data_IF_310522119171
#
_entry.id   IF_310522119171
#
_cell.length_a   1.000
_cell.length_b   1.000
_cell.length_c   1.000
_cell.angle_alpha   90.00
_cell.angle_beta   90.00
_cell.angle_gamma   90.00
#
_symmetry.space_group_name_H-M   'P 1'
#
loop_
_entity.id
_entity.type
_entity.pdbx_description
1 polymer ?
#
# COMPACT_ATOMS: atom_id res chain seq x y z
N UNK A 1 -23.27 15.66 24.78
CA UNK A 1 -22.87 15.67 23.16
C UNK A 1 -22.55 16.60 21.99
N UNK A 2 -22.57 17.98 21.62
CA UNK A 2 -23.37 18.69 21.42
C UNK A 2 -22.83 17.83 19.14
N UNK A 3 -24.16 18.24 18.42
CA UNK A 3 -23.61 17.26 17.38
C UNK A 3 -22.77 18.98 17.22
N UNK A 4 -21.52 18.39 16.05
CA UNK A 4 -20.89 19.07 15.26
C UNK A 4 -21.18 20.43 14.14
N UNK A 5 -20.88 21.20 14.12
CA UNK A 5 -21.93 22.17 13.52
C UNK A 5 -21.80 22.26 11.94
N UNK A 6 -23.10 21.81 11.60
CA UNK A 6 -22.93 21.66 9.70
C UNK A 6 -22.54 22.57 9.01
N UNK A 7 -21.38 22.45 8.94
CA UNK A 7 -20.65 23.20 7.70
C UNK A 7 -19.28 23.45 7.61
N UNK A 8 -18.31 22.93 8.72
CA UNK A 8 -16.96 22.48 8.86
C UNK A 8 -16.57 21.22 8.28
N UNK A 9 -16.12 20.67 7.24
CA UNK A 9 -15.36 19.69 6.79
C UNK A 9 -14.04 19.70 7.37
N UNK A 10 -13.60 18.30 7.84
CA UNK A 10 -12.05 18.37 8.00
C UNK A 10 -11.25 17.53 6.66
N UNK A 11 -9.93 18.81 6.88
CA UNK A 11 -9.41 18.00 5.53
C UNK A 11 -7.96 17.06 6.47
N UNK A 12 -7.63 15.92 5.46
CA UNK A 12 -6.56 15.32 5.87
C UNK A 12 -5.35 15.75 4.70
N UNK A 13 -4.11 16.16 5.22
CA UNK A 13 -3.23 16.54 3.81
C UNK A 13 -2.41 16.22 4.36
N UNK A 14 -1.31 15.48 2.90
CA UNK A 14 -0.23 15.11 3.04
C UNK A 14 1.01 16.06 3.83
N UNK A 15 1.89 15.31 4.58
CA UNK A 15 3.19 15.68 5.23
C UNK A 15 4.19 16.83 3.99
N UNK A 16 4.81 17.46 4.55
CA UNK A 16 5.84 17.96 3.98
C UNK A 16 7.15 16.99 3.73
N UNK A 17 7.31 16.38 4.36
CA UNK A 17 8.16 15.01 4.01
C UNK A 17 7.66 13.83 3.58
N UNK A 18 7.76 13.87 1.78
CA UNK A 18 6.93 12.90 1.16
C UNK A 18 7.48 11.31 1.41
N UNK A 19 8.44 11.13 1.98
CA UNK A 19 8.91 9.72 2.30
C UNK A 19 7.90 9.40 4.21
N UNK A 20 8.04 10.02 4.31
CA UNK A 20 7.45 9.52 5.73
C UNK A 20 6.21 10.29 5.61
N UNK A 21 5.42 10.83 4.61
CA UNK A 21 4.05 11.11 4.84
C UNK A 21 2.93 9.39 4.89
N UNK A 22 2.79 9.58 5.91
CA UNK A 22 1.31 8.21 6.53
C UNK A 22 -0.24 8.74 5.95
N UNK A 23 -0.19 9.83 5.18
CA UNK A 23 -1.72 9.83 4.96
C UNK A 23 -2.73 9.01 4.40
N UNK A 24 -1.44 8.00 3.84
CA UNK A 24 -1.66 6.48 2.58
C UNK A 24 -2.43 5.98 3.78
N UNK A 25 -1.76 5.45 4.82
CA UNK A 25 -2.29 4.60 6.08
C UNK A 25 -3.87 5.25 7.06
N UNK A 26 -3.93 6.60 6.80
CA UNK A 26 -4.91 7.28 7.54
C UNK A 26 -6.39 7.69 6.13
N UNK A 27 -6.47 7.00 5.58
CA UNK A 27 -7.01 7.28 4.13
C UNK A 27 -8.18 7.25 3.94
N UNK A 28 -8.65 5.90 5.03
CA UNK A 28 -9.70 5.61 5.50
C UNK A 28 -10.34 6.01 6.67
N UNK A 29 -10.09 6.75 7.16
CA UNK A 29 -10.60 7.88 8.38
C UNK A 29 -12.06 8.38 8.12
N UNK A 30 -12.92 8.84 8.73
CA UNK A 30 -14.34 8.98 8.72
C UNK A 30 -14.12 10.60 9.13
N UNK A 31 -15.02 11.44 8.53
CA UNK A 31 -15.32 12.68 8.80
C UNK A 31 -15.29 13.35 11.05
N UNK A 32 -15.97 12.16 11.51
CA UNK A 32 -16.04 11.95 12.75
C UNK A 32 -14.80 11.55 13.54
N UNK A 33 -14.23 10.81 12.97
CA UNK A 33 -12.76 10.62 13.38
C UNK A 33 -11.28 11.44 12.82
N UNK A 34 -11.84 12.32 11.95
CA UNK A 34 -10.65 13.44 11.83
C UNK A 34 -11.11 14.52 12.13
N UNK A 35 -12.50 14.81 13.01
CA UNK A 35 -12.44 15.97 13.73
C UNK A 35 -12.30 15.79 15.44
N UNK A 36 -11.77 14.61 15.79
CA UNK A 36 -11.18 14.05 17.20
C UNK A 36 -9.87 13.79 17.12
N UNK A 37 -9.37 14.15 15.97
CA UNK A 37 -8.01 13.54 16.12
C UNK A 37 -7.27 14.96 15.47
N UNK A 38 -5.87 14.64 16.06
CA UNK A 38 -4.72 16.08 16.39
C UNK A 38 -3.10 15.01 15.72
N UNK A 39 -2.55 15.72 14.57
CA UNK A 39 -1.42 15.42 13.63
C UNK A 39 -0.55 16.88 14.33
N UNK A 40 0.05 16.77 15.54
CA UNK A 40 1.06 17.64 16.29
C UNK A 40 2.01 17.81 15.32
N UNK A 41 2.89 16.19 14.56
CA UNK A 41 4.09 16.81 14.05
C UNK A 41 3.97 16.50 12.28
N UNK A 42 2.60 16.88 12.05
CA UNK A 42 2.47 16.53 10.49
C UNK A 42 2.73 18.03 9.86
N UNK A 43 3.53 18.69 10.34
CA UNK A 43 3.80 20.12 9.38
C UNK A 43 5.14 20.00 9.90
N UNK A 44 5.96 18.58 10.15
CA UNK A 44 7.67 18.93 10.23
C UNK A 44 7.72 17.56 9.39
N UNK A 45 9.33 17.76 9.24
CA UNK A 45 9.93 17.03 8.43
C UNK A 45 10.48 15.57 9.73
N UNK A 46 10.96 14.98 9.31
CA UNK A 46 11.30 13.68 10.26
C UNK A 46 12.58 13.93 10.59
N UNK A 47 13.64 14.70 9.77
CA UNK A 47 14.56 15.49 10.46
C UNK A 47 14.18 16.45 11.79
N UNK A 48 13.15 17.31 11.45
CA UNK A 48 12.55 18.42 12.35
C UNK A 48 12.80 17.67 13.41
N UNK A 49 11.97 16.35 13.33
CA UNK A 49 10.74 15.77 14.84
C UNK A 49 12.21 14.81 15.28
N UNK A 50 13.29 14.70 14.65
CA UNK A 50 14.55 14.26 15.43
C UNK A 50 15.17 15.61 16.12
N UNK A 51 15.55 16.44 15.64
CA UNK A 51 16.00 17.61 15.66
C UNK A 51 15.76 18.35 17.60
N UNK A 52 14.20 18.37 17.08
CA UNK A 52 13.60 18.43 18.49
C UNK A 52 13.49 17.70 19.42
N UNK A 53 13.33 16.27 19.47
CA UNK A 53 13.74 15.44 20.15
C UNK A 53 15.14 15.19 21.43
N UNK A 54 15.79 15.54 20.19
CA UNK A 54 17.37 16.07 20.54
C UNK A 54 17.10 17.35 21.55
N UNK A 55 16.52 18.41 21.36
CA UNK A 55 16.89 19.75 21.99
C UNK A 55 16.06 19.85 23.08
N UNK A 56 15.14 18.51 23.16
CA UNK A 56 14.11 18.54 24.17
C UNK A 56 14.81 17.13 25.18
N UNK A 57 15.50 16.35 25.26
CA UNK A 57 16.45 15.59 25.69
C UNK A 57 15.25 14.46 25.95
N UNK A 58 14.46 14.20 24.87
CA UNK A 58 12.99 13.16 24.68
C UNK A 58 14.64 11.69 25.21
N UNK A 59 13.60 10.87 26.46
CA UNK A 59 13.80 9.57 26.20
C UNK A 59 13.96 8.60 24.85
N UNK A 60 13.24 8.94 23.96
CA UNK A 60 13.25 7.80 22.84
C UNK A 60 13.70 8.48 21.45
N UNK A 61 14.61 9.83 21.99
CA UNK A 61 15.28 10.88 20.51
C UNK A 61 16.29 10.10 19.60
N UNK A 62 17.04 8.91 19.78
CA UNK A 62 18.23 7.76 19.58
C UNK A 62 17.06 6.69 18.77
N UNK A 63 15.59 6.20 19.23
CA UNK A 63 15.12 4.82 18.97
C UNK A 63 14.91 4.98 17.39
N UNK A 64 15.34 3.86 16.63
CA UNK A 64 15.40 3.49 15.47
C UNK A 64 13.35 3.27 15.03
N UNK A 65 13.35 4.19 13.98
CA UNK A 65 12.06 4.03 13.24
C UNK A 65 11.76 2.57 13.40
N UNK A 66 10.16 2.36 13.88
CA UNK A 66 9.91 0.75 13.91
C UNK A 66 9.33 0.42 12.19
N UNK A 67 10.07 -0.78 11.78
CA UNK A 67 9.94 -1.38 10.64
C UNK A 67 9.06 -2.57 10.73
N UNK A 68 8.11 -2.98 9.77
CA UNK A 68 7.16 -4.01 9.51
C UNK A 68 5.34 -3.48 10.11
N UNK A 69 4.79 -4.97 10.56
CA UNK A 69 3.74 -4.51 10.67
C UNK A 69 3.57 -4.03 12.49
N UNK A 70 2.60 -2.85 12.03
CA UNK A 70 2.90 -1.97 13.50
C UNK A 70 2.60 -2.49 15.00
N UNK A 71 1.80 -3.74 15.04
CA UNK A 71 1.25 -4.51 16.35
C UNK A 71 2.27 -5.42 16.63
N UNK A 72 3.14 -5.78 15.63
CA UNK A 72 4.24 -7.67 15.64
C UNK A 72 5.16 -7.02 16.43
N UNK A 73 5.24 -6.25 16.72
CA UNK A 73 6.98 -5.62 18.02
C UNK A 73 8.18 -6.27 16.84
N UNK A 74 8.82 -7.06 17.51
CA UNK A 74 9.99 -8.01 17.28
C UNK A 74 9.87 -9.40 16.47
N UNK A 75 8.14 -9.85 16.66
CA UNK A 75 8.23 -11.10 15.62
C UNK A 75 8.34 -11.22 14.09
N UNK A 76 9.02 -11.84 13.24
CA UNK A 76 8.75 -11.88 12.23
C UNK A 76 8.21 -12.19 11.78
N UNK A 77 7.68 -11.28 10.20
CA UNK A 77 6.71 -11.65 9.85
C UNK A 77 5.93 -13.03 9.29
N UNK A 78 7.19 -13.44 8.81
CA UNK A 78 7.32 -15.54 8.34
C UNK A 78 6.50 -16.00 9.53
N UNK A 79 7.27 -15.86 11.21
CA UNK A 79 7.01 -16.99 12.21
C UNK A 79 5.83 -16.65 12.42
N UNK A 80 5.18 -15.60 12.47
CA UNK A 80 3.77 -15.23 12.37
C UNK A 80 2.49 -16.35 11.78
N UNK A 81 2.94 -15.44 10.89
CA UNK A 81 1.96 -16.66 9.37
C UNK A 81 2.25 -17.56 9.39
N UNK A 82 3.34 -18.43 9.95
CA UNK A 82 3.71 -19.87 9.93
C UNK A 82 2.60 -20.29 11.44
N UNK A 83 3.04 -19.48 12.47
CA UNK A 83 2.12 -20.35 13.61
C UNK A 83 0.50 -19.80 13.41
N UNK A 84 -0.14 -18.74 12.60
CA UNK A 84 -1.54 -19.01 12.49
C UNK A 84 -1.77 -19.48 11.14
N UNK A 85 -1.41 -19.75 9.95
CA UNK A 85 -1.74 -20.42 9.05
C UNK A 85 -1.05 -21.62 8.41
N UNK A 86 -0.21 -22.11 9.20
CA UNK A 86 0.15 -23.46 9.35
C UNK A 86 1.73 -23.20 7.96
N UNK A 87 1.68 -24.69 7.57
CA UNK A 87 2.51 -24.56 6.32
C UNK A 87 2.02 -25.80 5.51
N UNK A 88 1.64 -25.12 4.09
CA UNK A 88 1.35 -25.65 2.91
C UNK A 88 2.20 -26.16 1.74
N UNK A 89 2.82 -26.65 1.50
CA UNK A 89 4.09 -27.01 0.24
C UNK A 89 2.96 -26.33 -0.66
N UNK A 90 3.81 -26.22 -1.79
CA UNK A 90 2.68 -25.89 -3.09
C UNK A 90 4.20 -25.69 -4.15
N UNK A 91 3.99 -25.71 -5.36
CA UNK A 91 4.92 -25.84 -6.39
C UNK A 91 5.55 -24.43 -6.86
N UNK A 92 6.64 -24.31 -7.33
CA UNK A 92 7.25 -22.73 -7.70
C UNK A 92 7.75 -23.20 -9.08
N UNK A 93 6.87 -22.58 -9.82
CA UNK A 93 6.79 -23.07 -11.33
C UNK A 93 7.04 -21.93 -12.35
N UNK A 94 8.28 -21.88 -13.07
CA UNK A 94 8.72 -20.68 -14.41
C UNK A 94 7.80 -20.65 -15.17
N UNK A 95 7.39 -19.40 -15.69
CA UNK A 95 6.23 -19.23 -16.45
C UNK A 95 6.85 -19.64 -18.12
N UNK A 96 8.41 -19.03 -18.27
CA UNK A 96 8.89 -19.26 -19.66
C UNK A 96 9.02 -20.22 -20.02
N UNK A 97 9.30 -21.23 -19.59
CA UNK A 97 9.33 -22.93 -19.86
C UNK A 97 8.57 -24.09 -18.98
N UNK A 98 7.31 -23.26 -18.28
CA UNK A 98 7.15 -24.19 -17.43
C UNK A 98 7.19 -25.39 -15.99
N UNK A 99 8.43 -25.11 -15.97
CA UNK A 99 9.51 -26.04 -15.38
C UNK A 99 9.23 -25.50 -13.79
N UNK A 100 8.84 -26.85 -12.89
CA UNK A 100 9.25 -26.49 -11.49
C UNK A 100 10.44 -26.36 -11.45
N UNK A 101 9.86 -25.08 -10.75
CA UNK A 101 11.67 -24.54 -10.25
C UNK A 101 12.20 -24.89 -8.79
N UNK A 102 11.01 -25.48 -8.08
CA UNK A 102 11.19 -25.79 -6.63
C UNK A 102 9.87 -25.34 -5.67
N UNK A 103 9.74 -25.37 -4.24
CA UNK A 103 8.76 -25.50 -3.70
C UNK A 103 8.63 -24.51 -2.57
N UNK A 104 7.37 -23.96 -2.19
CA UNK A 104 7.59 -23.22 -1.57
C UNK A 104 6.40 -23.56 0.20
N UNK A 105 6.49 -22.66 1.18
CA UNK A 105 5.76 -23.88 2.32
C UNK A 105 4.75 -22.79 2.78
N UNK A 106 3.68 -21.89 1.84
CA UNK A 106 2.76 -21.31 1.62
C UNK A 106 2.56 -20.23 0.46
N UNK A 107 1.75 -20.11 -0.21
CA UNK A 107 1.59 -18.87 -1.45
C UNK A 107 1.34 -17.61 -0.50
N UNK A 108 1.20 -17.80 0.75
CA UNK A 108 0.59 -16.07 1.46
C UNK A 108 2.34 -15.78 1.75
N UNK A 109 3.37 -16.35 1.92
CA UNK A 109 4.80 -15.85 2.04
C UNK A 109 4.93 -14.63 0.61
N UNK A 110 4.01 -14.92 -0.58
CA UNK A 110 4.63 -14.72 -2.01
C UNK A 110 4.11 -13.38 -1.91
N UNK A 111 4.67 -12.38 -2.57
CA UNK A 111 3.64 -11.32 -3.34
C UNK A 111 3.72 -11.06 -4.74
N UNK A 112 3.03 -10.75 -5.57
CA UNK A 112 3.27 -10.31 -7.24
C UNK A 112 4.15 -9.22 -6.86
N UNK A 113 5.53 -9.65 -7.83
CA UNK A 113 6.67 -8.36 -8.02
C UNK A 113 7.41 -8.39 -7.01
N UNK A 114 7.26 -9.51 -5.74
CA UNK A 114 8.22 -9.74 -5.25
C UNK A 114 9.75 -10.52 -5.56
N UNK A 115 10.55 -10.07 -5.53
CA UNK A 115 11.83 -10.48 -5.82
C UNK A 115 12.79 -11.19 -4.62
N UNK A 116 12.67 -10.88 -3.41
CA UNK A 116 13.57 -11.33 -2.24
C UNK A 116 13.23 -12.44 -1.92
N UNK A 117 13.89 -13.58 -1.62
CA UNK A 117 13.53 -14.48 -0.79
C UNK A 117 12.63 -15.47 -1.59
N UNK A 118 13.30 -15.56 -2.77
CA UNK A 118 12.92 -16.63 -3.59
C UNK A 118 13.26 -17.92 -3.42
N UNK A 119 14.71 -17.50 -3.13
CA UNK A 119 15.60 -18.92 -2.60
C UNK A 119 16.35 -20.05 -3.77
N UNK A 120 15.92 -19.22 -4.91
CA UNK A 120 16.29 -20.04 -6.44
C UNK A 120 17.56 -19.68 -7.23
N UNK A 121 18.28 -20.34 -7.95
CA UNK A 121 19.22 -20.17 -8.15
C UNK A 121 19.54 -19.53 -9.79
N UNK A 122 19.76 -18.67 -10.84
CA UNK A 122 19.56 -18.88 -12.32
C UNK A 122 18.73 -17.45 -12.10
N UNK A 123 19.15 -16.27 -11.12
CA UNK A 123 17.77 -15.14 -11.22
C UNK A 123 18.42 -13.90 -11.78
N UNK A 124 17.72 -12.81 -11.44
CA UNK A 124 17.11 -12.58 -10.78
C UNK A 124 15.74 -13.30 -11.32
N UNK A 125 15.19 -13.82 -10.16
CA UNK A 125 13.19 -14.59 -10.27
C UNK A 125 12.47 -13.29 -9.53
N UNK A 126 11.30 -13.27 -9.99
CA UNK A 126 10.33 -12.53 -9.67
C UNK A 126 8.91 -13.06 -9.64
N UNK A 127 8.46 -12.64 -8.64
CA UNK A 127 6.76 -13.54 -8.59
C UNK A 127 6.01 -12.57 -9.50
N UNK A 128 5.62 -13.64 -10.48
CA UNK A 128 4.47 -13.29 -11.34
C UNK A 128 3.08 -13.24 -11.39
N UNK A 129 2.62 -14.23 -10.54
CA UNK A 129 1.34 -14.91 -10.68
C UNK A 129 1.33 -15.82 -9.22
N UNK A 130 0.23 -16.09 -8.89
CA UNK A 130 -0.04 -17.08 -7.62
C UNK A 130 -1.71 -17.68 -8.27
N UNK A 131 -1.50 -19.07 -8.15
CA UNK A 131 -3.26 -20.06 -8.01
C UNK A 131 -3.05 -20.59 -6.99
N UNK A 132 -4.19 -20.30 -6.31
CA UNK A 132 -4.31 -20.20 -4.63
C UNK A 132 -5.00 -21.61 -4.60
N UNK A 133 -5.92 -22.41 -5.51
CA UNK A 133 -6.54 -22.83 -5.78
C UNK A 133 -5.77 -24.20 -6.53
N UNK A 134 -4.97 -24.67 -6.43
CA UNK A 134 -3.92 -25.22 -7.24
C UNK A 134 -2.59 -25.17 -6.37
N UNK A 135 -2.47 -24.09 -5.27
CA UNK A 135 -1.18 -24.11 -4.67
C UNK A 135 -0.22 -24.14 -5.41
N UNK A 136 -0.07 -23.05 -6.31
CA UNK A 136 1.23 -22.72 -7.03
C UNK A 136 1.85 -21.30 -7.36
N UNK A 137 3.24 -21.06 -7.13
CA UNK A 137 3.30 -19.44 -7.09
C UNK A 137 4.81 -19.78 -8.64
N UNK A 138 4.02 -18.72 -9.63
CA UNK A 138 4.62 -18.64 -10.64
C UNK A 138 5.50 -17.67 -10.84
N UNK A 139 7.17 -17.63 -10.96
CA UNK A 139 7.96 -16.73 -11.11
C UNK A 139 8.24 -16.84 -13.00
N UNK A 140 8.89 -15.62 -12.80
CA UNK A 140 9.63 -15.31 -14.40
C UNK A 140 11.27 -14.40 -14.07
N UNK A 141 12.01 -14.09 -14.99
CA UNK A 141 12.93 -12.96 -15.27
C UNK A 141 12.03 -11.61 -15.30
N UNK A 142 13.04 -10.59 -14.93
CA UNK A 142 12.72 -9.23 -14.91
C UNK A 142 11.71 -8.38 -15.87
N UNK A 143 12.18 -8.94 -17.44
CA UNK A 143 11.89 -8.52 -18.55
C UNK A 143 10.10 -8.58 -18.46
N UNK A 144 9.78 -9.98 -18.39
CA UNK A 144 8.38 -10.60 -18.53
C UNK A 144 7.75 -9.61 -17.29
N UNK A 145 8.02 -9.09 -16.44
CA UNK A 145 6.97 -8.31 -14.97
C UNK A 145 7.09 -6.82 -16.15
N UNK A 146 7.89 -6.21 -17.04
CA UNK A 146 6.78 -5.13 -17.54
C UNK A 146 5.96 -5.59 -18.50
N UNK A 147 6.01 -6.67 -19.13
CA UNK A 147 4.54 -7.39 -19.87
C UNK A 147 2.89 -7.29 -18.97
N UNK A 148 3.55 -7.30 -17.59
CA UNK A 148 2.88 -7.25 -16.63
C UNK A 148 2.31 -5.54 -15.92
N UNK A 149 2.91 -4.53 -16.86
CA UNK A 149 2.64 -3.17 -16.03
C UNK A 149 1.20 -3.19 -16.66
N UNK A 150 0.68 -2.50 -15.62
CA UNK A 150 -0.64 -2.10 -15.82
C UNK A 150 -1.12 -0.88 -15.56
N UNK A 151 -1.36 0.00 -16.41
CA UNK A 151 -1.85 1.97 -16.68
C UNK A 151 -3.58 1.85 -15.95
N UNK A 152 -4.13 0.88 -16.04
CA UNK A 152 -5.71 0.29 -15.78
C UNK A 152 -6.07 -0.79 -14.31
N UNK A 153 -7.06 -0.07 -13.72
CA UNK A 153 -7.25 -1.16 -12.40
C UNK A 153 -8.40 -0.97 -12.23
N UNK A 154 -9.72 -2.19 -11.40
CA UNK A 154 -10.91 -1.57 -10.69
C UNK A 154 -10.60 -1.16 -9.13
N UNK A 155 -11.48 -0.28 -8.54
CA UNK A 155 -11.40 -0.70 -7.35
C UNK A 155 -12.81 -0.64 -6.98
N UNK A 156 -12.39 -1.85 -6.04
CA UNK A 156 -13.84 -1.52 -5.55
C UNK A 156 -15.23 -0.68 -4.88
N UNK A 157 -16.06 -0.65 -3.72
CA UNK A 157 -16.46 0.48 -3.55
C UNK A 157 -15.46 1.51 -2.38
N UNK A 158 -14.84 2.51 -3.06
CA UNK A 158 -14.08 3.72 -2.40
C UNK A 158 -14.93 4.26 -1.08
N UNK A 159 -13.91 4.41 -0.20
CA UNK A 159 -13.74 5.11 0.83
C UNK A 159 -13.68 6.50 0.36
N UNK A 160 -14.42 7.69 0.82
CA UNK A 160 -14.16 9.08 0.35
C UNK A 160 -14.36 9.72 2.15
N UNK A 161 -13.38 10.07 2.56
CA UNK A 161 -13.11 11.32 3.71
C UNK A 161 -13.94 12.10 3.91
N UNK A 162 -14.60 12.66 2.75
CA UNK A 162 -15.33 13.79 2.49
C UNK A 162 -16.84 13.46 2.55
N UNK A 163 -17.45 12.07 2.64
CA UNK A 163 -18.64 11.36 2.73
C UNK A 163 -19.42 11.02 1.33
N UNK A 164 -18.63 11.95 0.42
CA UNK A 164 -18.75 11.89 -0.94
C UNK A 164 -17.90 11.67 -1.99
N UNK A 165 -17.64 11.49 -3.20
CA UNK A 165 -17.66 11.16 -4.04
C UNK A 165 -16.77 11.83 -4.73
N UNK A 166 -15.27 12.74 -4.84
CA UNK A 166 -15.17 13.97 -5.48
C UNK A 166 -15.25 14.03 -7.26
N UNK A 167 -15.95 15.81 -7.28
CA UNK A 167 -16.26 16.03 -8.42
C UNK A 167 -15.02 15.92 -9.80
N UNK A 168 -13.85 16.24 -9.30
CA UNK A 168 -12.86 15.92 -10.65
C UNK A 168 -12.78 14.54 -10.90
N UNK A 169 -12.34 14.33 -12.16
CA UNK A 169 -11.92 13.25 -12.74
C UNK A 169 -10.09 13.22 -12.67
N UNK A 170 -9.74 14.11 -13.04
CA UNK A 170 -8.46 14.00 -12.95
C UNK A 170 -7.89 13.95 -11.03
N UNK A 171 -6.75 13.63 -10.89
CA UNK A 171 -5.98 13.11 -9.69
C UNK A 171 -4.59 12.54 -9.27
N UNK A 172 -4.63 12.65 -8.31
CA UNK A 172 -3.12 11.71 -7.84
C UNK A 172 -3.73 10.80 -6.97
N UNK A 173 -2.79 9.57 -7.50
CA UNK A 173 -3.12 8.58 -6.96
C UNK A 173 -1.64 7.60 -6.01
N UNK A 174 -1.70 7.41 -5.14
CA UNK A 174 -0.90 5.92 -4.29
C UNK A 174 -1.12 4.51 -4.70
N UNK A 175 -0.55 3.52 -5.47
CA UNK A 175 -0.82 2.45 -5.42
C UNK A 175 -0.06 0.80 -4.19
N UNK A 176 1.12 2.04 -3.59
CA UNK A 176 1.59 1.84 -2.28
C UNK A 176 2.38 2.67 -1.61
N UNK A 177 2.42 2.66 -0.67
CA UNK A 177 3.00 3.32 0.69
C UNK A 177 4.38 3.84 0.04
N UNK A 178 4.77 4.89 -0.01
CA UNK A 178 5.80 5.48 -0.71
C UNK A 178 5.84 7.37 -0.65
N UNK A 179 7.20 7.07 -1.45
CA UNK A 179 7.02 8.81 -2.20
C UNK A 179 6.58 9.20 -3.74
N UNK A 180 6.60 7.73 -4.39
CA UNK A 180 5.57 7.84 -5.44
C UNK A 180 4.48 8.12 -5.59
N UNK A 181 3.70 9.09 -6.42
CA UNK A 181 2.51 8.87 -7.09
C UNK A 181 2.45 9.32 -8.24
N UNK A 182 0.81 9.05 -8.64
CA UNK A 182 0.59 8.70 -10.33
C UNK A 182 0.16 9.88 -10.55
N UNK A 183 -0.29 10.63 -11.46
CA UNK A 183 -1.44 11.38 -11.87
C UNK A 183 -2.09 10.32 -12.71
N UNK A 184 -3.37 10.50 -12.09
CA UNK A 184 -4.46 9.28 -12.52
C UNK A 184 -5.93 9.51 -13.44
N UNK A 185 -6.94 9.77 -14.33
CA UNK A 185 -8.16 9.74 -14.46
C UNK A 185 -9.57 8.59 -13.89
N UNK A 186 -10.03 8.77 -12.98
CA UNK A 186 -11.35 8.47 -12.29
C UNK A 186 -12.57 8.27 -12.75
N UNK A 187 -13.09 7.25 -13.05
CA UNK A 187 -14.04 7.35 -13.38
C UNK A 187 -15.15 5.98 -12.39
N UNK A 188 -16.27 6.93 -11.95
CA UNK A 188 -17.34 6.84 -10.76
C UNK A 188 -18.32 5.80 -11.92
N UNK A 189 -18.25 4.58 -11.47
CA UNK A 189 -19.14 3.62 -11.44
C UNK A 189 -20.24 3.19 -10.55
N UNK A 190 -21.18 2.64 -10.29
CA UNK A 190 -22.22 2.30 -9.28
C UNK A 190 -21.52 2.16 -7.95
N UNK A 191 -20.85 1.25 -7.96
CA UNK A 191 -19.97 0.45 -6.56
C UNK A 191 -18.64 0.08 -7.14
N UNK A 192 -18.07 0.60 -7.99
CA UNK A 192 -16.69 0.74 -8.24
C UNK A 192 -15.93 1.83 -8.82
N UNK A 193 -15.07 1.68 -8.98
CA UNK A 193 -14.00 3.43 -9.33
C UNK A 193 -12.93 2.68 -10.42
N UNK A 194 -13.01 2.87 -11.93
CA UNK A 194 -11.94 2.83 -12.68
C UNK A 194 -11.10 3.57 -12.77
N UNK A 195 -9.62 3.51 -12.71
CA UNK A 195 -8.77 4.18 -12.95
C UNK A 195 -7.47 4.32 -13.62
N UNK A 196 -7.83 5.21 -14.46
CA UNK A 196 -6.40 4.86 -15.86
C UNK A 196 -4.82 5.96 -15.15
N UNK A 197 -4.13 5.36 -15.09
CA UNK A 197 -2.83 6.19 -14.89
C UNK A 197 -1.98 6.65 -15.89
N UNK A 198 -1.63 7.82 -15.58
CA UNK A 198 -0.79 8.34 -16.56
C UNK A 198 0.67 7.27 -17.07
N UNK A 199 1.16 6.64 -16.80
CA UNK A 199 1.93 5.58 -17.09
C UNK A 199 2.23 4.28 -16.18
N UNK A 200 1.98 2.57 -16.63
CA UNK A 200 1.97 2.14 -16.28
C UNK A 200 3.06 1.75 -15.44
N UNK A 201 2.50 0.91 -14.43
CA UNK A 201 3.32 0.29 -12.92
C UNK A 201 2.87 -1.20 -12.58
N UNK A 202 4.12 -2.05 -12.49
CA UNK A 202 3.82 -3.62 -12.06
C UNK A 202 3.51 -3.97 -10.96
N UNK A 203 3.27 -2.75 -9.82
CA UNK A 203 2.54 -2.69 -8.45
C UNK A 203 1.28 -2.49 -8.39
N UNK A 204 0.48 -2.36 -9.86
CA UNK A 204 -1.33 -2.61 -9.80
C UNK A 204 -1.33 -4.15 -8.71
N UNK A 205 -1.99 -4.02 -7.78
CA UNK A 205 -2.04 -5.75 -6.93
C UNK A 205 -3.07 -6.04 -6.48
N UNK A 206 -3.79 -7.03 -6.52
CA UNK A 206 -4.94 -7.03 -6.31
C UNK A 206 -4.84 -7.04 -4.68
N UNK A 207 -5.73 -6.72 -4.40
CA UNK A 207 -5.87 -6.39 -2.10
C UNK A 207 -4.94 -5.30 -2.03
N UNK A 208 -4.26 -4.71 -2.67
CA UNK A 208 -3.12 -3.48 -2.28
C UNK A 208 -4.68 -2.23 -2.25
N UNK A 209 -4.15 -1.05 -1.50
CA UNK A 209 -4.84 0.09 -1.78
C UNK A 209 -4.50 1.20 -2.28
N UNK A 210 -5.82 1.84 -3.22
CA UNK A 210 -5.50 2.61 -4.14
C UNK A 210 -5.73 4.27 -3.50
N UNK A 211 -4.98 4.98 -2.77
CA UNK A 211 -5.32 6.26 -2.00
C UNK A 211 -5.29 7.70 -2.76
N UNK A 212 -6.47 7.98 -3.46
CA UNK A 212 -6.35 9.38 -4.26
C UNK A 212 -5.91 10.61 -3.47
N UNK A 213 -6.03 11.83 -4.29
CA UNK A 213 -5.24 12.91 -3.55
C UNK A 213 -5.53 14.21 -4.84
N UNK A 214 -5.90 15.37 -3.92
CA UNK A 214 -6.37 16.61 -5.13
C UNK A 214 -5.05 17.62 -4.27
N UNK A 215 -3.94 17.45 -4.86
CA UNK A 215 -2.45 18.37 -4.05
C UNK A 215 -2.38 17.88 -3.30
N UNK A 216 -2.30 18.65 -1.96
CA UNK A 216 -2.44 17.98 -0.70
C UNK A 216 -3.11 17.39 0.10
N UNK A 217 -4.63 17.34 -0.52
CA UNK A 217 -5.63 16.49 0.06
C UNK A 217 -5.41 15.27 0.03
N UNK A 218 -5.37 14.23 0.86
CA UNK A 218 -6.19 13.36 0.49
C UNK A 218 -7.60 13.05 0.86
N UNK A 219 -8.12 12.46 -0.40
CA UNK A 219 -9.93 12.46 -0.62
C UNK A 219 -9.85 10.97 0.36
N UNK A 220 -9.26 9.80 0.43
CA UNK A 220 -10.00 8.44 0.15
C UNK A 220 -9.21 7.78 -0.61
N UNK A 221 -9.56 6.55 -0.43
CA UNK A 221 -9.06 5.05 -1.18
C UNK A 221 -9.96 3.96 -0.90
N UNK A 222 -9.60 2.96 -1.54
CA UNK A 222 -10.52 1.76 -1.35
C UNK A 222 -9.43 0.36 -2.08
N UNK A 223 -9.32 -0.44 -2.09
CA UNK A 223 -9.03 -1.64 -2.55
C UNK A 223 -8.31 -2.08 -3.72
N UNK A 224 -7.84 -2.62 -4.33
CA UNK A 224 -7.57 -2.58 -5.72
C UNK A 224 -7.89 -3.91 -5.91
N UNK A 225 -9.32 -4.43 -7.08
CA UNK A 225 -9.33 -5.96 -7.21
C UNK A 225 -9.09 -6.50 -8.83
#
# INVERSE_FOLDING_TARGET
MSPLPRGRKYLLKKSPDPVKDQTYFLALLSQEQLAKALFPIGHLTKKKVRALAKKFDLPNQDRPDSQGICFLGKIKYRDFLQEQLGVRKGDIINVENGKKMGQHNGFWHYTIGQRKDIKLSGGPWYVTAKDVKKNIVYIAHGNILMVKARDEFLLGEAHWISGIKPDKKNLQVKIRHGEGSYKCRVNFLKRRVAVKLDQADTGVAAGQYAVFYDKDICLGGGVIQ
#
